data_IF_992315173525
#
_entry.id   IF_992315173525
#
_cell.length_a   1.000
_cell.length_b   1.000
_cell.length_c   1.000
_cell.angle_alpha   90.00
_cell.angle_beta   90.00
_cell.angle_gamma   90.00
#
_symmetry.space_group_name_H-M   'P 1'
#
loop_
_entity.id
_entity.type
_entity.pdbx_description
1 polymer ?
#
# COMPACT_ATOMS: atom_id res chain seq x y z
N UNK A 1 73.85 61.99 26.82
CA UNK A 1 73.41 62.32 28.32
C UNK A 1 71.98 62.69 27.71
N UNK A 2 71.42 62.15 28.20
CA UNK A 2 69.62 62.50 27.98
C UNK A 2 69.21 62.98 26.50
N UNK A 3 68.06 62.27 25.98
CA UNK A 3 66.57 61.68 26.61
C UNK A 3 65.54 61.58 25.68
N UNK A 4 64.94 60.55 25.48
CA UNK A 4 64.35 60.23 24.45
C UNK A 4 62.55 60.61 24.24
N UNK A 5 62.06 60.40 23.24
CA UNK A 5 60.33 60.75 22.33
C UNK A 5 60.16 61.93 22.59
N UNK A 6 58.76 62.28 21.55
CA UNK A 6 57.63 60.98 20.80
C UNK A 6 57.27 61.24 19.73
N UNK A 7 57.27 60.22 18.38
CA UNK A 7 55.55 60.28 17.55
C UNK A 7 54.52 60.73 17.24
N UNK A 8 54.26 61.80 16.13
CA UNK A 8 53.01 60.82 15.28
C UNK A 8 52.59 61.88 14.19
N UNK A 9 52.85 60.88 13.13
CA UNK A 9 52.38 61.33 12.06
C UNK A 9 51.06 61.35 11.31
N UNK A 10 50.13 61.96 10.91
CA UNK A 10 49.09 61.62 10.21
C UNK A 10 48.44 61.51 8.38
N UNK A 11 48.63 60.55 7.99
CA UNK A 11 48.05 60.11 6.79
C UNK A 11 47.92 61.50 5.39
N UNK A 12 48.59 60.83 4.26
CA UNK A 12 48.40 60.51 3.09
C UNK A 12 47.00 60.59 2.58
N UNK A 13 47.06 61.21 1.49
CA UNK A 13 46.10 61.57 -0.02
C UNK A 13 45.34 60.54 -0.01
N UNK A 14 44.67 61.33 -1.18
CA UNK A 14 43.91 61.16 -2.22
C UNK A 14 44.34 59.76 -3.31
N UNK A 15 43.24 59.19 -3.78
CA UNK A 15 42.92 58.56 -5.44
C UNK A 15 41.52 58.27 -5.69
N UNK A 16 41.65 58.25 -6.29
CA UNK A 16 40.58 58.46 -7.91
C UNK A 16 39.57 57.36 -8.13
N UNK A 17 38.48 57.10 -8.76
CA UNK A 17 38.10 56.57 -9.26
C UNK A 17 38.38 55.80 -10.54
N UNK A 18 37.57 54.20 -10.36
CA UNK A 18 37.33 53.56 -11.71
C UNK A 18 36.12 53.10 -11.69
N UNK A 19 35.23 53.54 -12.64
CA UNK A 19 33.77 52.96 -13.35
C UNK A 19 35.08 51.38 -13.41
N UNK A 20 34.04 50.21 -13.33
CA UNK A 20 34.36 48.95 -13.67
C UNK A 20 32.59 48.27 -14.23
N UNK A 21 32.39 48.06 -15.58
CA UNK A 21 31.70 47.35 -15.97
C UNK A 21 31.56 46.66 -16.06
N UNK A 22 30.45 45.57 -15.20
CA UNK A 22 30.74 44.52 -15.63
C UNK A 22 29.44 43.66 -16.39
N UNK A 23 30.30 43.19 -17.24
CA UNK A 23 29.47 42.15 -17.90
C UNK A 23 29.01 40.75 -17.93
N UNK A 24 27.95 40.93 -17.00
CA UNK A 24 27.40 39.39 -16.73
C UNK A 24 27.29 38.73 -18.03
N UNK A 25 28.18 37.43 -18.24
CA UNK A 25 27.73 36.48 -19.15
C UNK A 25 26.99 35.92 -18.81
N UNK A 26 25.49 35.85 -19.47
CA UNK A 26 24.63 34.83 -18.88
C UNK A 26 24.95 33.70 -19.83
N UNK A 27 25.20 32.51 -19.00
CA UNK A 27 25.65 31.36 -20.17
C UNK A 27 24.22 30.50 -19.85
N UNK A 28 23.25 30.23 -21.03
CA UNK A 28 22.37 29.41 -21.46
C UNK A 28 22.84 28.60 -21.26
N UNK A 29 22.36 27.75 -19.84
CA UNK A 29 22.65 26.04 -19.98
C UNK A 29 21.23 25.34 -20.69
N UNK A 30 21.37 24.93 -21.76
CA UNK A 30 20.63 23.67 -22.43
C UNK A 30 20.54 22.90 -21.85
N UNK A 31 18.75 23.05 -21.32
CA UNK A 31 18.16 21.90 -20.56
C UNK A 31 17.55 20.72 -21.77
N UNK A 32 18.43 19.57 -22.00
CA UNK A 32 18.02 18.75 -22.58
C UNK A 32 16.76 18.17 -21.63
N UNK A 33 15.89 18.56 -22.13
CA UNK A 33 14.88 17.55 -21.93
C UNK A 33 15.01 15.89 -22.28
N UNK A 34 15.39 14.88 -21.72
CA UNK A 34 15.14 13.95 -22.12
C UNK A 34 14.02 13.09 -21.56
N UNK A 35 13.11 13.24 -23.65
CA UNK A 35 12.33 12.70 -23.38
C UNK A 35 12.41 10.93 -23.77
N UNK A 36 12.98 10.37 -22.97
CA UNK A 36 12.63 8.73 -22.79
C UNK A 36 11.76 8.22 -22.01
N UNK A 37 10.56 8.66 -21.70
CA UNK A 37 9.82 8.23 -20.87
C UNK A 37 8.81 7.40 -22.28
N UNK A 38 9.34 6.51 -23.24
CA UNK A 38 8.81 5.14 -23.92
C UNK A 38 7.88 4.54 -22.17
N UNK A 39 6.38 4.96 -22.40
CA UNK A 39 6.00 4.28 -20.76
C UNK A 39 5.85 2.88 -21.90
N UNK A 40 6.82 2.08 -21.04
CA UNK A 40 6.18 0.44 -21.10
C UNK A 40 5.05 0.47 -20.46
N UNK A 41 3.40 0.34 -21.08
CA UNK A 41 2.17 0.37 -20.61
C UNK A 41 2.27 -0.78 -19.46
N UNK A 42 1.86 -0.48 -18.49
CA UNK A 42 2.19 -1.53 -17.77
C UNK A 42 1.75 -2.70 -18.02
N UNK A 43 1.93 -3.92 -18.15
CA UNK A 43 1.40 -5.20 -18.70
C UNK A 43 -0.13 -5.03 -17.76
N UNK A 44 -1.13 -5.41 -18.65
CA UNK A 44 -2.88 -5.55 -17.38
C UNK A 44 -2.23 -5.98 -16.77
N UNK A 45 -2.76 -5.26 -15.87
CA UNK A 45 -2.34 -5.56 -14.18
C UNK A 45 -4.36 -6.14 -14.22
N UNK A 46 -4.07 -7.64 -13.46
CA UNK A 46 -4.99 -8.04 -12.94
C UNK A 46 -5.87 -7.38 -11.06
N UNK A 47 -4.98 -6.84 -11.01
CA UNK A 47 -5.07 -5.97 -9.60
C UNK A 47 -5.05 -4.37 -9.77
N UNK A 48 -5.71 -3.82 -8.65
CA UNK A 48 -5.61 -2.14 -8.57
C UNK A 48 -5.95 -1.93 -7.25
N UNK A 49 -4.86 -1.16 -6.60
CA UNK A 49 -4.93 -0.38 -5.50
C UNK A 49 -5.14 0.57 -5.90
N UNK A 50 -5.95 1.52 -4.90
CA UNK A 50 -6.68 2.95 -4.85
C UNK A 50 -7.11 3.41 -6.00
N UNK A 51 -7.09 2.50 -7.23
CA UNK A 51 -6.87 2.39 -9.06
C UNK A 51 -6.11 2.41 -9.59
N UNK A 52 -4.80 2.27 -8.81
CA UNK A 52 -3.48 2.02 -9.40
C UNK A 52 -3.18 0.47 -9.74
N UNK A 53 -2.67 0.32 -11.09
CA UNK A 53 -2.62 -1.25 -11.36
C UNK A 53 -1.48 -1.34 -10.37
N UNK A 54 -1.60 -2.35 -10.40
CA UNK A 54 -0.45 -3.06 -8.89
C UNK A 54 -0.12 -4.62 -9.88
N UNK A 55 1.12 -4.73 -10.28
CA UNK A 55 1.48 -5.77 -10.53
C UNK A 55 1.94 -6.78 -9.92
N UNK A 56 1.40 -8.54 -9.34
CA UNK A 56 1.80 -9.10 -8.71
C UNK A 56 3.42 -9.74 -8.66
N UNK A 57 3.29 -10.72 -7.81
CA UNK A 57 2.86 -11.40 -7.12
C UNK A 57 2.82 -10.70 -5.73
N UNK A 58 2.79 -9.92 -5.03
CA UNK A 58 2.53 -8.81 -4.15
C UNK A 58 1.82 -7.80 -4.35
N UNK A 59 0.38 -7.45 -4.01
CA UNK A 59 -0.20 -6.71 -3.77
C UNK A 59 -0.94 -5.66 -2.50
N UNK A 60 0.69 -4.73 -2.38
CA UNK A 60 0.43 -3.93 -1.27
C UNK A 60 -0.88 -3.41 -1.30
N UNK A 61 -1.41 -3.12 -0.36
CA UNK A 61 -1.87 -1.66 0.20
C UNK A 61 -1.09 -0.34 1.33
N UNK A 62 -1.57 0.26 1.57
CA UNK A 62 -0.73 1.21 2.33
C UNK A 62 -0.92 0.87 3.67
N UNK A 63 -0.84 2.41 4.62
CA UNK A 63 -0.94 2.14 6.12
C UNK A 63 -2.50 2.55 6.48
N UNK A 64 -3.15 3.04 5.79
CA UNK A 64 -4.49 3.57 6.11
C UNK A 64 -6.09 2.69 5.00
N UNK A 65 -6.87 3.30 5.08
CA UNK A 65 -7.88 2.59 4.44
C UNK A 65 -7.83 2.54 2.73
N UNK A 66 -7.30 1.51 2.38
CA UNK A 66 -6.90 1.19 1.12
C UNK A 66 -8.73 0.49 -0.19
N UNK A 67 -8.84 0.54 -1.26
CA UNK A 67 -9.75 -0.04 -2.25
C UNK A 67 -9.04 -1.09 -3.11
N UNK A 68 -8.88 -2.22 -2.77
CA UNK A 68 -8.12 -3.49 -3.59
C UNK A 68 -8.46 -4.28 -4.09
N UNK A 69 -8.75 -4.15 -5.34
CA UNK A 69 -9.50 -5.00 -6.25
C UNK A 69 -8.48 -5.73 -7.50
N UNK A 70 -9.04 -6.97 -7.36
CA UNK A 70 -8.24 -8.19 -7.95
C UNK A 70 -9.23 -8.88 -9.07
N UNK A 71 -9.27 -9.25 -10.66
CA UNK A 71 -10.16 -9.96 -11.09
C UNK A 71 -9.74 -11.48 -10.79
N UNK A 72 -8.28 -11.90 -10.48
CA UNK A 72 -7.81 -13.70 -9.89
C UNK A 72 -6.63 -13.17 -9.33
N UNK A 73 -6.53 -14.29 -8.53
CA UNK A 73 -5.73 -14.76 -7.57
C UNK A 73 -5.04 -15.98 -7.98
N UNK A 74 -3.75 -16.45 -8.52
CA UNK A 74 -3.17 -17.58 -8.63
C UNK A 74 -2.26 -18.09 -7.44
N UNK A 75 -1.91 -19.13 -7.16
CA UNK A 75 -0.81 -19.80 -6.22
C UNK A 75 0.39 -18.92 -6.33
N UNK A 76 0.97 -18.49 -5.10
CA UNK A 76 1.89 -17.13 -5.16
C UNK A 76 1.44 -15.70 -5.10
N UNK A 77 0.49 -15.20 -5.62
CA UNK A 77 0.07 -14.21 -5.21
C UNK A 77 -0.77 -13.92 -3.77
N UNK A 78 0.04 -12.84 -3.20
CA UNK A 78 -0.49 -12.44 -2.52
C UNK A 78 -1.23 -10.68 -1.87
N UNK A 79 -2.00 -10.55 -1.27
CA UNK A 79 -2.62 -9.17 -1.30
C UNK A 79 -2.25 -8.93 0.70
N UNK A 80 -1.77 -7.91 0.67
CA UNK A 80 -1.74 -7.41 2.27
C UNK A 80 -2.19 -6.12 2.04
N UNK A 81 -3.68 -5.89 2.94
CA UNK A 81 -3.79 -4.58 3.16
C UNK A 81 -3.42 -3.50 4.19
N UNK A 82 -2.59 -4.92 4.95
CA UNK A 82 -2.27 -3.83 6.19
C UNK A 82 -2.42 -3.13 7.25
N UNK A 83 -2.81 -1.88 7.50
CA UNK A 83 -3.09 -1.01 8.73
C UNK A 83 -4.53 -0.51 7.76
N UNK A 84 -5.40 0.17 8.36
CA UNK A 84 -6.57 0.37 7.92
C UNK A 84 -8.00 0.30 8.11
N UNK A 85 -8.83 0.33 7.77
CA UNK A 85 -10.17 -0.18 6.97
C UNK A 85 -10.17 -1.04 5.94
N UNK A 86 -10.04 -1.93 5.21
CA UNK A 86 -9.71 -1.33 3.40
C UNK A 86 -10.74 -2.58 3.33
N UNK A 87 -11.40 -2.54 1.75
CA UNK A 87 -12.08 -3.18 1.00
C UNK A 87 -11.49 -3.81 0.05
N UNK A 88 -11.24 -5.28 0.32
CA UNK A 88 -10.49 -6.26 -0.41
C UNK A 88 -11.86 -6.30 -1.44
N UNK A 89 -11.44 -6.65 -2.75
CA UNK A 89 -12.57 -7.64 -3.76
C UNK A 89 -11.88 -8.34 -4.69
N UNK A 90 -11.97 -9.69 -4.43
CA UNK A 90 -11.18 -10.59 -5.36
C UNK A 90 -12.44 -11.23 -6.04
N UNK A 91 -12.22 -11.83 -7.92
CA UNK A 91 -13.19 -12.24 -8.12
C UNK A 91 -13.12 -13.80 -8.27
N UNK A 92 -12.03 -14.15 -9.02
CA UNK A 92 -11.50 -15.49 -8.44
C UNK A 92 -10.07 -15.97 -7.46
N UNK A 93 -10.37 -16.54 -6.20
CA UNK A 93 -9.25 -17.05 -5.74
C UNK A 93 -8.64 -17.88 -6.11
N UNK A 94 -7.80 -18.97 -7.12
CA UNK A 94 -7.53 -19.80 -6.98
C UNK A 94 -6.36 -20.14 -6.52
N UNK A 95 -6.29 -20.43 -5.13
CA UNK A 95 -5.15 -20.79 -4.28
C UNK A 95 -3.83 -19.24 -4.13
N UNK A 96 -4.22 -18.17 -3.91
CA UNK A 96 -3.80 -16.79 -3.65
C UNK A 96 -4.14 -16.82 -1.94
N UNK A 97 -3.68 -15.89 -1.60
CA UNK A 97 -3.78 -15.58 -0.18
C UNK A 97 -4.29 -14.04 0.15
N UNK A 98 -5.29 -13.76 0.52
CA UNK A 98 -5.94 -12.71 1.46
C UNK A 98 -5.26 -12.49 2.59
N UNK A 99 -4.60 -11.19 2.93
CA UNK A 99 -4.78 -10.54 3.88
C UNK A 99 -5.26 -9.28 4.64
N UNK A 100 -6.02 -9.13 5.20
CA UNK A 100 -6.69 -8.15 5.43
C UNK A 100 -5.59 -6.81 6.20
N UNK A 101 -5.50 -7.67 7.40
CA UNK A 101 -4.13 -6.56 8.04
C UNK A 101 -5.05 -6.16 9.82
N UNK A 102 -4.53 -5.07 9.72
CA UNK A 102 -5.18 -4.35 10.82
C UNK A 102 -6.43 -3.57 10.65
N UNK A 103 -7.36 -3.59 11.61
CA UNK A 103 -8.81 -2.52 11.24
C UNK A 103 -9.73 -3.41 10.92
N UNK A 104 -10.79 -2.60 10.65
CA UNK A 104 -12.36 -3.47 10.13
C UNK A 104 -12.27 -3.48 8.57
N UNK A 105 -11.75 -4.77 8.20
CA UNK A 105 -12.14 -5.13 6.92
C UNK A 105 -12.90 -5.32 6.44
N UNK A 106 -13.25 -5.27 5.21
CA UNK A 106 -14.02 -5.85 4.51
C UNK A 106 -13.46 -6.71 3.00
N UNK A 107 -13.33 -8.25 2.98
CA UNK A 107 -13.14 -9.20 2.05
C UNK A 107 -14.40 -9.57 1.41
N UNK A 108 -14.44 -9.33 0.09
CA UNK A 108 -15.52 -9.95 -0.94
C UNK A 108 -15.22 -10.69 -1.58
N UNK A 109 -15.63 -11.86 -2.08
CA UNK A 109 -14.44 -13.21 -3.00
C UNK A 109 -16.47 -13.71 -3.68
N UNK A 110 -16.12 -13.11 -5.34
CA UNK A 110 -17.72 -12.75 -5.96
C UNK A 110 -17.93 -14.30 -6.32
N UNK A 111 -16.98 -15.12 -6.86
CA UNK A 111 -16.70 -16.53 -7.19
C UNK A 111 -16.05 -17.14 -6.48
N UNK A 112 -15.15 -18.33 -6.90
CA UNK A 112 -15.09 -19.42 -5.96
C UNK A 112 -13.46 -18.77 -5.37
N UNK A 113 -13.60 -19.36 -4.17
CA UNK A 113 -12.46 -19.58 -3.80
C UNK A 113 -11.74 -20.63 -3.01
N UNK A 114 -10.27 -21.42 -3.69
CA UNK A 114 -9.43 -22.42 -3.23
C UNK A 114 -8.23 -21.85 -2.57
N UNK A 115 -7.83 -20.85 -2.56
CA UNK A 115 -6.97 -20.13 -1.58
C UNK A 115 -7.76 -19.68 0.00
N UNK A 116 -6.65 -18.64 0.42
CA UNK A 116 -6.87 -18.68 2.00
C UNK A 116 -6.84 -17.46 2.06
N UNK A 117 -7.84 -16.93 2.73
CA UNK A 117 -8.49 -15.49 3.08
C UNK A 117 -7.87 -15.57 4.75
N UNK A 118 -7.22 -14.77 4.97
CA UNK A 118 -7.06 -14.71 6.53
C UNK A 118 -7.58 -13.08 6.50
N UNK A 119 -8.46 -12.71 7.44
CA UNK A 119 -9.72 -11.15 7.62
C UNK A 119 -8.59 -10.61 8.16
N UNK A 120 -8.05 -11.04 9.58
CA UNK A 120 -6.96 -10.27 10.28
C UNK A 120 -7.16 -9.82 12.06
N UNK A 121 -6.63 -8.93 11.97
CA UNK A 121 -6.84 -8.27 13.59
C UNK A 121 -8.52 -7.21 13.33
N UNK A 122 -8.78 -7.18 13.67
CA UNK A 122 -10.19 -6.44 13.99
C UNK A 122 -11.35 -6.94 13.97
N UNK A 123 -12.76 -6.16 13.90
CA UNK A 123 -13.98 -6.66 13.41
C UNK A 123 -14.35 -6.61 12.03
N UNK A 124 -13.79 -7.99 11.50
CA UNK A 124 -14.56 -8.23 9.68
C UNK A 124 -15.46 -8.19 9.23
N UNK A 125 -15.85 -8.19 7.80
CA UNK A 125 -16.85 -8.03 6.97
C UNK A 125 -16.34 -9.23 6.07
N UNK A 126 -16.70 -10.61 6.10
CA UNK A 126 -15.93 -11.55 4.95
C UNK A 126 -17.62 -12.39 4.13
N UNK A 127 -17.20 -11.73 3.00
CA UNK A 127 -18.25 -12.22 1.88
C UNK A 127 -17.98 -13.19 1.05
N UNK A 128 -18.06 -14.72 0.77
CA UNK A 128 -17.49 -15.41 -0.10
C UNK A 128 -18.98 -15.97 -1.09
N UNK A 129 -19.07 -16.26 -2.29
CA UNK A 129 -19.87 -16.52 -3.16
C UNK A 129 -19.82 -17.83 -2.78
N UNK A 130 -18.75 -18.72 -3.24
CA UNK A 130 -18.35 -20.28 -2.82
C UNK A 130 -16.93 -20.09 -2.17
N UNK A 131 -16.91 -21.18 -1.40
CA UNK A 131 -15.56 -21.33 -0.76
C UNK A 131 -15.73 -22.97 -1.16
N UNK A 132 -15.05 -23.31 -1.95
CA UNK A 132 -14.34 -24.68 -2.73
C UNK A 132 -13.52 -25.43 -1.98
N UNK A 133 -13.85 -26.98 -1.97
CA UNK A 133 -12.78 -27.59 -1.26
C UNK A 133 -11.85 -27.61 -0.66
N UNK A 134 -10.75 -26.42 -0.99
CA UNK A 134 -9.71 -26.42 -0.54
C UNK A 134 -9.20 -24.95 -0.19
N UNK A 135 -10.62 -24.20 -0.09
CA UNK A 135 -10.54 -23.00 0.25
C UNK A 135 -11.14 -22.73 1.62
N UNK A 136 -9.79 -21.87 2.54
CA UNK A 136 -10.28 -21.84 3.81
C UNK A 136 -10.58 -20.12 4.15
N UNK A 137 -11.40 -19.94 5.02
CA UNK A 137 -11.85 -18.57 5.21
C UNK A 137 -12.27 -18.25 6.95
N UNK A 138 -10.42 -17.89 7.28
CA UNK A 138 -10.52 -17.08 8.89
C UNK A 138 -11.09 -15.55 9.18
N UNK A 139 -11.61 -15.87 9.99
CA UNK A 139 -11.68 -13.93 10.41
C UNK A 139 -10.98 -13.85 11.32
N UNK A 140 -9.98 -14.08 11.93
CA UNK A 140 -9.03 -14.24 12.74
C UNK A 140 -9.48 -13.46 14.53
N UNK A 141 -8.85 -12.27 14.49
CA UNK A 141 -8.63 -12.17 15.78
C UNK A 141 -9.76 -10.62 15.64
N UNK A 142 -10.81 -10.70 16.28
CA UNK A 142 -11.89 -9.83 17.18
C UNK A 142 -13.27 -10.34 16.52
N UNK A 143 -14.08 -9.53 16.72
CA UNK A 143 -15.54 -9.66 16.24
C UNK A 143 -16.21 -10.13 15.10
N UNK A 144 -16.10 -10.77 14.44
CA UNK A 144 -16.21 -11.17 13.05
C UNK A 144 -17.38 -11.78 11.80
N UNK A 145 -17.81 -10.54 11.31
CA UNK A 145 -19.10 -11.80 10.41
C UNK A 145 -18.62 -12.44 9.39
N UNK A 146 -18.81 -13.72 8.70
CA UNK A 146 -18.69 -14.01 7.75
C UNK A 146 -20.34 -14.58 7.04
N UNK A 147 -20.02 -14.55 5.97
CA UNK A 147 -21.14 -15.02 5.03
C UNK A 147 -20.52 -15.67 3.63
N UNK A 148 -20.72 -16.82 4.06
CA UNK A 148 -20.82 -17.68 2.61
C UNK A 148 -21.23 -18.31 2.51
N UNK A 149 -22.01 -18.21 0.57
CA UNK A 149 -23.46 -19.05 0.41
C UNK A 149 -23.33 -20.19 0.22
N UNK A 150 -22.07 -20.88 -0.53
CA UNK A 150 -21.56 -22.63 -0.60
C UNK A 150 -20.51 -22.95 0.00
N UNK A 151 -20.26 -23.42 0.76
CA UNK A 151 -19.11 -23.67 1.58
C UNK A 151 -19.07 -25.52 1.50
N UNK A 152 -18.06 -25.77 1.06
CA UNK A 152 -17.78 -27.16 0.36
C UNK A 152 -16.22 -26.89 0.95
N UNK A 153 -15.55 -25.61 1.90
CA UNK A 153 -14.38 -25.71 2.48
C UNK A 153 -14.48 -25.41 3.80
N UNK A 154 -13.20 -24.35 4.99
CA UNK A 154 -13.16 -24.62 6.06
C UNK A 154 -13.86 -22.96 5.95
N UNK A 155 -14.64 -22.46 6.96
CA UNK A 155 -14.74 -21.55 7.84
C UNK A 155 -14.24 -21.29 9.57
N UNK A 156 -13.47 -20.27 9.85
CA UNK A 156 -13.09 -20.58 10.60
C UNK A 156 -13.23 -18.99 11.08
N UNK A 157 -13.86 -18.60 12.68
CA UNK A 157 -13.78 -17.19 13.21
C UNK A 157 -13.05 -16.65 13.75
N UNK A 158 -12.42 -17.93 14.47
CA UNK A 158 -11.11 -17.37 15.18
C UNK A 158 -11.59 -16.96 16.56
N UNK A 159 -10.40 -16.49 17.35
CA UNK A 159 -10.87 -15.51 18.40
C UNK A 159 -11.42 -14.69 18.95
N UNK A 160 -12.78 -14.91 19.17
CA UNK A 160 -13.43 -13.74 19.72
C UNK A 160 -15.35 -13.91 19.53
N UNK A 161 -16.18 -13.67 19.35
CA UNK A 161 -17.84 -13.42 19.34
C UNK A 161 -17.84 -13.26 17.53
N UNK A 162 -17.73 -14.38 16.63
CA UNK A 162 -17.59 -14.52 15.53
C UNK A 162 -19.51 -14.99 15.60
N UNK A 163 -19.95 -14.39 14.10
CA UNK A 163 -21.58 -14.75 13.59
C UNK A 163 -21.03 -15.20 11.96
N UNK A 164 -21.09 -16.09 11.75
CA UNK A 164 -21.19 -17.08 10.83
C UNK A 164 -22.49 -17.54 10.06
N UNK A 165 -22.51 -16.99 8.97
CA UNK A 165 -23.94 -17.51 7.89
C UNK A 165 -23.51 -18.45 7.13
N UNK A 166 -23.40 -19.49 7.22
CA UNK A 166 -22.48 -20.73 6.33
C UNK A 166 -23.66 -21.83 6.30
N UNK A 167 -23.75 -22.50 5.47
CA UNK A 167 -24.80 -23.59 4.95
C UNK A 167 -24.36 -25.02 5.35
N UNK A 168 -22.96 -25.52 5.06
CA UNK A 168 -22.60 -26.61 5.32
C UNK A 168 -21.32 -26.06 5.41
N UNK A 169 -20.10 -27.93 5.31
CA UNK A 169 -18.93 -27.66 5.33
C UNK A 169 -18.22 -27.31 6.93
N UNK A 170 -17.25 -27.06 6.54
CA UNK A 170 -16.67 -27.13 8.02
C UNK A 170 -16.43 -26.04 8.85
N UNK A 171 -17.13 -25.58 9.92
CA UNK A 171 -17.84 -23.83 10.74
C UNK A 171 -16.77 -24.32 11.81
N UNK A 172 -16.14 -23.23 12.56
CA UNK A 172 -15.15 -23.46 13.58
C UNK A 172 -15.19 -22.65 14.15
N UNK A 173 -15.48 -21.98 15.94
CA UNK A 173 -15.33 -20.90 16.20
C UNK A 173 -16.14 -19.88 15.75
N UNK A 174 -17.30 -19.86 15.52
CA UNK A 174 -18.69 -18.93 15.13
C UNK A 174 -19.64 -19.89 16.23
N UNK A 175 -20.23 -18.65 16.79
CA UNK A 175 -21.84 -18.48 17.66
C UNK A 175 -22.88 -18.96 16.42
N UNK A 176 -23.55 -19.46 16.82
CA UNK A 176 -25.00 -19.78 16.37
C UNK A 176 -25.69 -18.93 15.93
#
# INVERSE_FOLDING_TARGET
MAGANTLRPNVSARWAARLATLMAALTLTAVTLDATHAGAEPAASNCFVNGQPQPGPEIDGTAGDDDIRCDSLVSGDVIFGHDGNDTIRVTFNHAGVINGGKGQDTVRLEEENTGLVQAGDGNDDVIASHNGQLGRIHGNAGDDEIQVLLNDGEVDGGPGNDVCRVNEGIVLNCNP
#
